data_IF_259425807279
#
_entry.id   IF_259425807279
#
_cell.length_a   1.000
_cell.length_b   1.000
_cell.length_c   1.000
_cell.angle_alpha   90.00
_cell.angle_beta   90.00
_cell.angle_gamma   90.00
#
_symmetry.space_group_name_H-M   'P 1'
#
loop_
_entity.id
_entity.type
_entity.pdbx_description
1 polymer ?
#
# COMPACT_ATOMS: atom_id res chain seq x y z
N UNK A 1 19.77 1.90 7.04
CA UNK A 1 19.23 2.47 5.88
C UNK A 1 18.76 1.31 5.00
N UNK A 2 17.66 0.66 4.46
CA UNK A 2 16.72 0.01 4.26
C UNK A 2 16.72 0.67 2.60
N UNK A 3 16.75 -0.40 1.82
CA UNK A 3 15.77 -0.29 0.86
C UNK A 3 14.64 -0.24 0.68
N UNK A 4 12.94 0.42 0.45
CA UNK A 4 11.58 0.06 0.18
C UNK A 4 11.38 0.65 -1.15
N UNK A 5 10.98 -0.86 -1.86
CA UNK A 5 10.61 -0.46 -3.20
C UNK A 5 8.94 -0.08 -2.87
N UNK A 6 8.61 0.99 -3.68
CA UNK A 6 7.20 1.66 -3.91
C UNK A 6 6.47 0.96 -4.77
N UNK A 7 5.53 0.23 -4.84
CA UNK A 7 5.01 -0.22 -6.42
C UNK A 7 3.93 0.85 -6.19
N UNK A 8 3.27 1.37 -7.20
CA UNK A 8 2.18 2.45 -7.24
C UNK A 8 3.13 4.38 -7.18
N UNK A 9 4.21 3.87 -7.10
CA UNK A 9 4.88 5.15 -6.80
C UNK A 9 4.26 6.39 -7.66
N UNK A 10 3.92 6.46 -8.55
CA UNK A 10 3.27 7.33 -9.29
C UNK A 10 1.88 7.98 -9.02
N UNK A 11 1.54 7.51 -8.27
CA UNK A 11 -0.06 7.50 -8.11
C UNK A 11 -0.14 8.55 -6.83
N UNK A 12 -1.53 8.86 -6.84
CA UNK A 12 -1.92 10.30 -5.51
C UNK A 12 -0.88 9.85 -4.23
N UNK A 13 -1.22 8.87 -3.72
CA UNK A 13 -0.49 7.77 -2.01
C UNK A 13 0.99 7.50 -2.59
N UNK A 14 1.30 6.90 -3.61
CA UNK A 14 2.86 6.55 -3.82
C UNK A 14 3.84 7.75 -3.72
N UNK A 15 3.47 8.73 -4.23
CA UNK A 15 4.18 9.76 -4.03
C UNK A 15 4.32 10.47 -2.95
N UNK A 16 3.04 10.63 -2.38
CA UNK A 16 3.33 10.91 -0.49
C UNK A 16 4.19 10.00 0.44
N UNK A 17 3.67 8.67 0.13
CA UNK A 17 4.60 7.46 0.74
C UNK A 17 6.20 7.61 0.06
N UNK A 18 6.96 7.93 -0.89
CA UNK A 18 8.42 8.29 -1.79
C UNK A 18 8.64 9.22 -0.98
N UNK A 19 7.78 10.56 -0.82
CA UNK A 19 8.60 11.53 -0.23
C UNK A 19 8.95 11.71 1.48
N UNK A 20 7.89 11.19 1.94
CA UNK A 20 8.19 10.63 3.74
C UNK A 20 9.31 9.75 3.63
N UNK A 21 9.22 8.73 3.03
CA UNK A 21 10.61 7.72 2.89
C UNK A 21 11.92 8.27 2.67
N UNK A 22 11.81 9.48 1.85
CA UNK A 22 12.65 10.28 1.38
C UNK A 22 13.41 11.07 2.46
N UNK A 23 12.64 11.55 3.30
CA UNK A 23 12.99 12.12 4.21
C UNK A 23 12.94 11.67 5.57
N UNK A 24 13.33 10.04 5.39
CA UNK A 24 13.40 8.92 6.65
C UNK A 24 14.94 9.16 6.44
N UNK A 25 15.48 9.03 7.96
CA UNK A 25 16.75 8.55 8.35
C UNK A 25 17.06 6.94 8.02
N UNK A 26 16.25 6.11 8.13
CA UNK A 26 15.93 4.72 8.40
C UNK A 26 15.70 3.87 7.13
N UNK A 27 15.25 4.57 5.87
CA UNK A 27 14.84 4.32 4.90
C UNK A 27 15.26 4.95 3.59
N UNK A 28 15.35 4.21 2.26
CA UNK A 28 15.58 4.90 0.92
C UNK A 28 14.33 4.43 0.30
N UNK A 29 14.05 5.01 -0.73
CA UNK A 29 12.93 4.80 -1.42
C UNK A 29 13.40 4.25 -2.60
N UNK A 30 12.98 3.45 -3.04
CA UNK A 30 12.73 3.27 -4.57
C UNK A 30 11.42 3.00 -5.38
N UNK A 31 11.26 4.08 -6.20
CA UNK A 31 9.95 4.14 -7.14
C UNK A 31 10.00 3.35 -8.39
N UNK A 32 8.96 2.23 -8.03
CA UNK A 32 8.11 1.87 -9.44
C UNK A 32 7.68 2.61 -10.42
N UNK A 33 7.71 2.81 -11.20
CA UNK A 33 7.49 3.24 -12.49
C UNK A 33 7.36 2.42 -13.55
N UNK A 34 6.42 2.68 -14.47
CA UNK A 34 6.07 2.18 -15.67
C UNK A 34 6.46 3.23 -16.93
N UNK A 35 6.81 4.23 -16.98
CA UNK A 35 7.15 4.64 -18.31
C UNK A 35 8.39 6.08 -17.52
N UNK A 36 8.99 6.20 -18.49
CA UNK A 36 10.51 7.08 -18.27
C UNK A 36 9.61 8.75 -18.08
N UNK A 37 8.97 8.43 -18.99
CA UNK A 37 8.18 10.16 -18.65
C UNK A 37 7.80 10.50 -17.24
N UNK A 38 7.45 9.65 -16.55
CA UNK A 38 7.66 9.75 -14.78
C UNK A 38 8.77 9.57 -14.01
N UNK A 39 10.01 9.29 -14.77
CA UNK A 39 11.52 9.34 -13.64
C UNK A 39 11.94 10.86 -13.50
N UNK A 40 11.13 12.19 -14.31
CA UNK A 40 12.13 13.52 -14.05
C UNK A 40 11.45 13.83 -12.58
N UNK A 41 10.28 13.51 -12.42
CA UNK A 41 9.54 13.64 -11.40
C UNK A 41 10.47 13.19 -9.78
N UNK A 42 10.80 12.00 -9.89
CA UNK A 42 11.50 11.63 -8.85
C UNK A 42 13.36 11.46 -8.55
N UNK A 43 13.72 11.91 -10.18
CA UNK A 43 14.83 12.39 -10.00
C UNK A 43 15.56 13.71 -9.53
N UNK A 44 14.47 14.84 -9.64
CA UNK A 44 13.96 15.64 -9.28
C UNK A 44 14.12 16.06 -7.13
N UNK A 45 13.77 14.45 -6.32
CA UNK A 45 13.27 14.31 -5.52
C UNK A 45 14.54 13.88 -5.18
N UNK A 46 15.46 13.43 -5.56
CA UNK A 46 16.69 12.76 -5.12
C UNK A 46 15.98 10.97 -5.07
N UNK A 47 14.94 10.47 -5.63
CA UNK A 47 14.75 9.65 -5.44
C UNK A 47 14.88 8.39 -6.52
N UNK A 48 15.66 7.45 -6.13
CA UNK A 48 15.83 6.07 -7.46
C UNK A 48 14.76 5.18 -7.66
N UNK A 49 14.56 5.78 -9.10
CA UNK A 49 13.29 4.23 -10.30
C UNK A 49 14.17 3.84 -10.52
N UNK A 50 12.65 2.58 -10.69
CA UNK A 50 12.90 0.88 -11.01
C UNK A 50 11.79 0.96 -11.78
N UNK A 51 12.23 0.69 -13.30
CA UNK A 51 11.15 0.12 -14.60
C UNK A 51 10.63 -1.19 -13.57
N UNK A 52 9.18 -1.04 -14.25
CA UNK A 52 8.23 -2.19 -14.19
C UNK A 52 6.94 -1.85 -14.36
N UNK A 53 6.30 -3.10 -14.47
CA UNK A 53 4.77 -2.81 -15.19
C UNK A 53 3.74 -3.96 -14.39
N UNK A 54 2.83 -3.83 -13.75
CA UNK A 54 2.05 -4.82 -13.21
C UNK A 54 1.90 -6.37 -14.23
N UNK A 55 1.33 -5.35 -15.60
CA UNK A 55 0.75 -6.40 -16.25
C UNK A 55 2.15 -7.36 -16.85
N UNK A 56 3.19 -6.72 -16.58
CA UNK A 56 4.34 -7.76 -17.13
C UNK A 56 5.73 -8.35 -16.69
N UNK A 57 6.31 -8.59 -16.80
CA UNK A 57 7.66 -8.83 -15.69
C UNK A 57 8.00 -7.44 -15.11
N UNK A 58 8.49 -7.56 -13.80
CA UNK A 58 9.04 -6.63 -13.09
C UNK A 58 10.04 -7.13 -12.19
N UNK A 59 10.13 -8.34 -12.00
CA UNK A 59 11.33 -9.14 -11.01
C UNK A 59 12.48 -8.43 -10.56
N UNK A 60 12.94 -7.49 -12.25
CA UNK A 60 14.23 -6.78 -11.30
C UNK A 60 13.89 -5.61 -11.28
N UNK A 61 12.62 -4.94 -10.24
CA UNK A 61 12.12 -3.84 -9.67
C UNK A 61 12.72 -4.68 -8.02
N UNK A 62 12.75 -5.93 -7.53
CA UNK A 62 12.93 -6.50 -5.99
C UNK A 62 14.59 -6.77 -5.96
N UNK A 63 14.87 -6.70 -7.00
CA UNK A 63 16.57 -6.34 -6.70
C UNK A 63 17.60 -5.78 -5.58
N UNK A 64 17.73 -6.39 -4.59
CA UNK A 64 18.23 -5.55 -3.55
C UNK A 64 17.20 -4.69 -2.82
N UNK A 65 16.73 -4.84 -2.53
CA UNK A 65 15.35 -4.51 -1.53
C UNK A 65 15.43 -4.92 -0.40
N UNK A 66 14.84 -4.91 0.61
CA UNK A 66 14.82 -5.14 1.74
C UNK A 66 13.12 -4.99 2.29
N UNK A 67 12.25 -4.23 1.97
CA UNK A 67 10.64 -4.59 2.19
C UNK A 67 10.05 -3.54 1.06
N UNK A 68 9.00 -4.04 0.78
CA UNK A 68 7.94 -3.15 0.07
C UNK A 68 6.67 -2.71 -0.02
N UNK A 69 6.08 -1.68 -0.11
CA UNK A 69 5.04 -1.03 -0.40
C UNK A 69 4.47 -0.78 -1.56
N UNK A 70 3.20 -1.93 -1.31
CA UNK A 70 2.40 -2.02 -2.51
C UNK A 70 0.95 -0.91 -2.03
N UNK A 71 1.27 0.37 -3.13
CA UNK A 71 0.18 1.24 -3.11
C UNK A 71 -0.21 1.40 -4.94
N UNK A 72 0.13 0.58 -5.57
CA UNK A 72 -0.70 0.29 -6.73
C UNK A 72 -2.43 -0.11 -6.45
N UNK A 73 -3.14 0.54 -7.77
CA UNK A 73 -4.39 -0.24 -8.14
C UNK A 73 -4.73 0.59 -9.40
N UNK A 74 -5.87 -0.01 -9.53
CA UNK A 74 -6.24 0.35 -11.36
C UNK A 74 -6.82 2.06 -11.82
N UNK A 75 -6.82 2.43 -10.63
CA UNK A 75 -7.87 3.19 -11.11
C UNK A 75 -9.53 3.48 -10.46
N UNK A 76 -10.46 4.31 -10.22
CA UNK A 76 -11.72 4.38 -10.40
C UNK A 76 -12.28 4.49 -11.37
N UNK A 77 -11.68 4.99 -12.48
CA UNK A 77 -12.60 4.87 -13.84
C UNK A 77 -12.04 3.89 -14.90
N UNK A 78 -11.27 2.48 -14.30
CA UNK A 78 -11.01 2.03 -15.23
C UNK A 78 -12.14 0.49 -15.14
N UNK A 79 -11.71 -0.20 -16.88
CA UNK A 79 -12.52 -1.70 -16.48
C UNK A 79 -12.14 -2.57 -15.12
N UNK A 80 -13.35 -3.24 -15.26
CA UNK A 80 -12.85 -4.24 -14.70
C UNK A 80 -11.97 -5.49 -14.44
N UNK A 81 -11.96 -5.55 -15.85
CA UNK A 81 -10.66 -6.32 -16.47
C UNK A 81 -9.09 -5.99 -15.63
N UNK A 82 -8.98 -4.66 -15.92
CA UNK A 82 -7.97 -3.64 -15.50
C UNK A 82 -7.90 -3.71 -14.22
N UNK A 83 -9.22 -3.61 -13.39
CA UNK A 83 -8.93 -3.99 -11.57
C UNK A 83 -8.53 -5.01 -11.86
N UNK A 84 -9.10 -6.20 -12.41
CA UNK A 84 -8.71 -7.70 -12.04
C UNK A 84 -6.78 -7.85 -12.18
N UNK A 85 -6.09 -7.25 -13.53
CA UNK A 85 -4.79 -7.04 -13.77
C UNK A 85 -4.24 -6.31 -12.58
N UNK A 86 -4.27 -5.38 -12.09
CA UNK A 86 -3.88 -4.68 -11.46
C UNK A 86 -3.60 -4.82 -9.81
N UNK A 87 -5.26 -4.55 -9.68
CA UNK A 87 -5.50 -4.99 -8.20
C UNK A 87 -5.31 -6.23 -7.43
N UNK A 88 -5.46 -7.33 -8.60
CA UNK A 88 -5.03 -8.66 -7.87
C UNK A 88 -3.86 -9.60 -8.66
N UNK A 89 -4.04 -9.60 -9.89
CA UNK A 89 -2.97 -10.33 -10.75
C UNK A 89 -1.41 -9.39 -10.11
N UNK A 90 -1.12 -8.35 -10.18
CA UNK A 90 -0.59 -7.37 -10.12
C UNK A 90 0.51 -7.41 -8.62
N UNK A 91 -0.85 -7.63 -7.76
CA UNK A 91 -0.37 -7.92 -6.66
C UNK A 91 -0.18 -9.30 -5.76
N UNK A 92 -0.73 -10.15 -6.58
CA UNK A 92 -0.19 -11.58 -6.38
C UNK A 92 1.27 -11.94 -6.68
N UNK A 93 1.53 -11.14 -7.80
CA UNK A 93 2.59 -11.27 -8.31
C UNK A 93 3.75 -10.27 -7.67
N UNK A 94 3.30 -9.42 -7.32
CA UNK A 94 4.39 -8.82 -6.22
C UNK A 94 4.83 -9.40 -4.93
N UNK A 95 3.49 -10.03 -3.99
CA UNK A 95 3.54 -11.05 -3.55
C UNK A 95 4.70 -11.95 -3.23
N UNK A 96 4.63 -12.79 -5.20
CA UNK A 96 5.29 -14.12 -5.13
C UNK A 96 7.13 -13.67 -5.38
N UNK A 97 7.24 -12.62 -5.92
CA UNK A 97 8.35 -11.73 -5.90
C UNK A 97 9.15 -11.26 -4.74
N UNK A 98 8.07 -11.01 -3.79
CA UNK A 98 8.68 -10.48 -2.49
C UNK A 98 9.22 -11.81 -1.78
N UNK A 99 8.86 -12.81 -1.82
CA UNK A 99 9.13 -14.39 -1.63
C UNK A 99 10.47 -14.68 -1.97
N UNK A 100 10.42 -15.04 -3.52
CA UNK A 100 11.60 -15.44 -4.19
C UNK A 100 12.83 -14.78 -3.75
N UNK A 101 12.46 -12.70 -3.38
CA UNK A 101 13.85 -12.83 -2.51
C UNK A 101 13.74 -12.58 -1.62
N UNK A 102 12.80 -12.89 -0.58
CA UNK A 102 13.23 -13.10 0.77
C UNK A 102 12.77 -11.80 1.38
N UNK A 103 12.25 -10.72 0.59
CA UNK A 103 11.93 -9.33 1.37
C UNK A 103 11.59 -9.69 3.26
N UNK A 104 11.82 -8.62 3.69
CA UNK A 104 11.58 -9.01 5.23
C UNK A 104 10.46 -8.59 5.82
N UNK A 105 9.57 -7.33 4.76
CA UNK A 105 8.46 -6.85 5.36
C UNK A 105 7.32 -6.64 4.06
N UNK A 106 6.68 -7.24 3.61
CA UNK A 106 5.27 -6.69 2.91
C UNK A 106 4.33 -6.02 3.46
N UNK A 107 4.02 -4.47 3.05
CA UNK A 107 2.66 -3.66 3.35
C UNK A 107 1.79 -3.37 2.12
N UNK A 108 0.80 -3.88 2.42
CA UNK A 108 -0.22 -3.72 0.94
C UNK A 108 -1.48 -2.41 1.85
N UNK A 109 -1.35 -1.53 0.82
CA UNK A 109 -2.54 -0.46 0.70
C UNK A 109 -3.92 -1.06 0.66
N UNK A 110 -4.94 -1.86 1.16
CA UNK A 110 -6.04 -2.54 0.79
C UNK A 110 -7.01 -1.69 0.71
N UNK A 111 -8.35 -1.94 1.22
CA UNK A 111 -9.64 -0.84 1.39
C UNK A 111 -10.85 -1.57 2.16
N UNK A 112 -11.64 -0.72 2.91
CA UNK A 112 -12.31 -1.28 3.65
C UNK A 112 -13.54 -1.48 3.24
N UNK A 113 -14.32 -2.89 3.55
CA UNK A 113 -15.11 -3.77 3.15
C UNK A 113 -15.14 -4.81 1.73
N UNK A 114 -13.52 -5.50 2.15
CA UNK A 114 -13.12 -6.20 1.56
C UNK A 114 -13.62 -7.96 2.39
N UNK A 115 -13.97 -7.82 3.56
CA UNK A 115 -14.55 -8.92 4.30
C UNK A 115 -16.29 -8.61 3.73
N UNK A 116 -17.10 -7.91 2.70
CA UNK A 116 -18.32 -7.98 2.51
C UNK A 116 -18.49 -7.39 0.99
N UNK A 117 -17.82 -8.39 0.59
CA UNK A 117 -17.50 -6.63 -0.80
C UNK A 117 -18.98 -6.84 -1.70
N UNK A 118 -19.74 -7.56 -1.37
CA UNK A 118 -21.40 -7.34 -2.03
C UNK A 118 -22.28 -6.72 -1.25
N UNK A 119 -21.69 -6.02 -0.34
CA UNK A 119 -22.50 -4.82 0.71
C UNK A 119 -22.18 -3.92 0.07
N UNK A 120 -21.40 -3.13 -0.49
CA UNK A 120 -20.47 -2.07 -1.43
C UNK A 120 -21.49 -1.94 -3.12
N UNK A 121 -22.35 -1.18 -3.07
CA UNK A 121 -23.03 -1.43 -4.10
C UNK A 121 -21.80 -0.26 -5.08
N UNK A 122 -21.77 -0.74 -6.57
CA UNK A 122 -20.62 -0.04 -7.54
C UNK A 122 -19.43 -0.64 -7.24
N UNK A 123 -18.97 -1.36 -6.43
CA UNK A 123 -17.71 -1.51 -5.62
C UNK A 123 -17.25 -2.87 -5.63
N UNK A 124 -18.36 -3.48 -5.99
CA UNK A 124 -18.18 -5.07 -5.52
C UNK A 124 -16.81 -5.76 -6.25
N UNK A 125 -17.11 -5.43 -7.52
CA UNK A 125 -15.88 -6.27 -8.78
C UNK A 125 -14.23 -5.64 -8.08
N UNK A 126 -14.36 -4.45 -7.41
CA UNK A 126 -13.01 -4.15 -7.24
C UNK A 126 -12.52 -4.24 -5.63
N UNK A 127 -13.70 -4.42 -4.90
CA UNK A 127 -13.71 -4.99 -2.87
C UNK A 127 -13.34 -6.64 -3.29
N UNK A 128 -14.06 -7.24 -4.64
CA UNK A 128 -13.39 -8.95 -4.45
C UNK A 128 -11.97 -9.09 -4.84
N UNK A 129 -11.47 -7.92 -5.98
CA UNK A 129 -9.75 -7.90 -6.39
C UNK A 129 -8.94 -7.74 -5.28
N UNK A 130 -9.27 -6.34 -4.18
CA UNK A 130 -8.65 -6.31 -3.09
C UNK A 130 -8.52 -7.40 -1.93
N UNK A 131 -9.71 -7.96 -1.82
CA UNK A 131 -10.40 -9.19 -1.06
C UNK A 131 -8.89 -10.31 -1.23
N UNK A 132 -9.24 -10.71 -2.78
CA UNK A 132 -8.34 -11.85 -3.17
C UNK A 132 -6.66 -11.40 -3.17
N UNK A 133 -6.56 -10.29 -3.19
CA UNK A 133 -4.72 -9.54 -2.94
C UNK A 133 -4.82 -10.18 -1.70
N UNK A 134 -4.95 -9.32 -0.83
CA UNK A 134 -5.24 -9.89 0.89
C UNK A 134 -4.99 -11.15 1.27
N UNK A 135 -5.92 -11.55 0.96
CA UNK A 135 -5.88 -13.29 1.13
C UNK A 135 -4.78 -14.11 0.63
N UNK A 136 -4.02 -14.01 -0.96
CA UNK A 136 -3.24 -14.27 -0.96
C UNK A 136 -1.59 -13.83 -0.03
N UNK A 137 -1.95 -12.73 -0.33
CA UNK A 137 -0.60 -12.12 1.25
C UNK A 137 -0.53 -12.92 2.42
N UNK A 138 -2.01 -12.59 2.90
CA UNK A 138 -2.36 -14.00 4.50
C UNK A 138 -1.80 -15.07 4.15
N UNK A 139 -1.88 -15.79 2.81
CA UNK A 139 -1.82 -17.54 2.92
C UNK A 139 -0.24 -17.22 2.65
N UNK A 140 0.42 -16.35 2.20
CA UNK A 140 2.05 -16.12 1.88
C UNK A 140 3.30 -16.76 3.45
N UNK A 141 4.03 -16.68 3.21
CA UNK A 141 4.99 -16.99 4.11
C UNK A 141 5.85 -15.80 4.45
N UNK A 142 5.25 -14.11 3.94
CA UNK A 142 5.64 -13.23 3.94
C UNK A 142 5.23 -12.25 5.23
N UNK A 143 6.40 -11.85 6.09
CA UNK A 143 5.89 -10.88 7.47
C UNK A 143 4.86 -9.61 6.84
N UNK A 144 3.82 -9.67 7.04
CA UNK A 144 2.97 -8.31 6.40
C UNK A 144 2.72 -7.24 7.04
N UNK A 145 1.56 -6.71 6.65
CA UNK A 145 0.68 -5.56 7.23
C UNK A 145 0.14 -4.79 6.32
N UNK A 146 -1.64 -5.34 6.46
CA UNK A 146 -2.75 -4.84 5.25
C UNK A 146 -3.52 -3.49 5.88
N UNK A 147 -2.99 -2.52 5.38
CA UNK A 147 -4.18 -1.41 5.84
C UNK A 147 -5.33 -1.58 4.71
N UNK A 148 -6.12 -1.15 5.32
CA UNK A 148 -7.65 -1.17 4.35
C UNK A 148 -8.57 0.36 5.18
N UNK A 149 -8.07 1.14 4.41
CA UNK A 149 -8.53 2.77 4.97
C UNK A 149 -9.95 2.89 3.78
N UNK A 150 -10.52 4.03 4.74
CA UNK A 150 -12.14 4.00 3.74
C UNK A 150 -11.80 5.19 2.69
N UNK A 151 -12.77 5.65 2.57
CA UNK A 151 -12.87 6.72 1.45
C UNK A 151 -11.47 7.80 1.61
N UNK A 152 -10.82 7.73 0.50
CA UNK A 152 -9.91 8.25 0.17
C UNK A 152 -10.08 9.90 -0.18
N UNK A 153 -9.67 10.95 0.47
CA UNK A 153 -9.50 12.67 0.19
C UNK A 153 -8.30 12.95 0.10
N UNK A 154 -8.42 14.08 -0.33
CA UNK A 154 -7.00 14.67 -1.20
C UNK A 154 -6.72 15.83 0.20
N UNK A 155 -7.56 15.68 1.02
CA UNK A 155 -7.25 16.87 1.86
C UNK A 155 -5.94 16.86 2.91
N UNK A 156 -5.37 17.79 3.62
CA UNK A 156 -4.19 17.77 4.13
C UNK A 156 -4.45 16.93 5.76
N UNK A 157 -3.30 15.40 5.85
CA UNK A 157 -3.70 15.28 7.01
C UNK A 157 -3.83 15.63 8.36
N UNK A 158 -4.06 15.11 9.05
CA UNK A 158 -4.02 15.40 11.02
C UNK A 158 -3.26 14.79 11.46
N UNK A 159 -3.14 13.46 11.24
CA UNK A 159 -2.75 12.58 11.94
C UNK A 159 -3.84 11.79 13.05
N UNK A 160 -5.21 11.82 13.00
CA UNK A 160 -5.82 11.89 13.71
C UNK A 160 -7.50 10.85 13.41
N UNK A 161 -6.74 9.49 14.07
CA UNK A 161 -7.64 8.48 12.67
C UNK A 161 -8.13 7.33 14.17
N UNK A 162 -8.92 6.58 13.69
CA UNK A 162 -9.65 5.52 14.04
C UNK A 162 -9.06 4.34 13.87
N UNK A 163 -8.51 3.11 14.04
CA UNK A 163 -8.09 1.91 13.53
C UNK A 163 -8.24 1.03 14.18
N UNK A 164 -9.34 -0.17 13.34
CA UNK A 164 -9.37 -1.67 14.64
C UNK A 164 -9.17 -2.40 13.68
N UNK A 165 -9.46 -4.45 13.93
CA UNK A 165 -9.83 -4.73 12.81
C UNK A 165 -10.97 -4.25 11.82
N UNK A 166 -12.13 -4.63 12.54
CA UNK A 166 -13.13 -3.98 11.78
C UNK A 166 -14.09 -2.74 12.34
N UNK A 167 -14.19 -1.73 11.81
CA UNK A 167 -14.87 -0.69 12.14
C UNK A 167 -16.27 -0.86 11.63
N UNK A 168 -17.00 -0.81 12.54
CA UNK A 168 -18.72 -0.75 12.29
C UNK A 168 -19.32 0.43 11.56
N UNK A 169 -18.63 1.27 10.94
CA UNK A 169 -18.72 2.20 10.29
C UNK A 169 -18.16 2.48 9.01
N UNK A 170 -18.58 3.58 8.09
CA UNK A 170 -17.57 3.85 7.02
C UNK A 170 -17.15 4.95 7.42
N UNK A 171 -16.16 5.46 6.54
CA UNK A 171 -15.49 6.84 6.81
C UNK A 171 -14.39 7.22 5.95
N UNK A 172 -13.95 8.36 5.96
CA UNK A 172 -13.48 9.01 5.12
C UNK A 172 -11.76 9.30 5.43
N UNK A 173 -10.98 8.78 5.09
CA UNK A 173 -9.12 9.65 5.25
C UNK A 173 -8.40 10.11 4.39
N UNK A 174 -7.69 10.99 4.68
CA UNK A 174 -6.88 11.95 4.19
C UNK A 174 -5.70 10.94 3.59
N UNK A 175 -5.36 10.49 2.05
CA UNK A 175 -4.23 9.73 1.45
C UNK A 175 -2.82 10.11 2.61
N UNK A 176 -2.62 11.49 2.77
CA UNK A 176 -1.33 11.26 3.86
C UNK A 176 -1.37 10.98 4.92
N UNK A 177 -2.48 10.74 5.94
CA UNK A 177 -2.05 9.59 7.23
C UNK A 177 -2.72 8.29 6.24
N UNK A 178 -2.83 7.73 5.64
CA UNK A 178 -2.90 6.62 4.83
C UNK A 178 -1.28 6.18 4.62
N UNK A 179 -1.08 7.41 4.04
CA UNK A 179 0.49 7.14 3.63
C UNK A 179 1.61 7.20 5.02
N UNK A 180 1.19 7.94 5.79
CA UNK A 180 1.82 7.81 7.21
C UNK A 180 1.90 6.25 7.95
N UNK A 181 0.60 5.89 7.96
CA UNK A 181 0.32 4.47 8.37
C UNK A 181 0.94 3.36 7.51
N UNK A 182 1.14 3.45 6.39
CA UNK A 182 1.83 2.53 5.40
C UNK A 182 3.52 2.11 5.83
N UNK A 183 4.13 3.67 5.75
CA UNK A 183 5.51 3.87 5.95
C UNK A 183 5.73 3.03 7.86
N UNK A 184 5.00 3.83 8.68
CA UNK A 184 5.06 3.40 10.32
C UNK A 184 5.09 1.78 10.18
N UNK A 185 3.90 1.20 9.10
CA UNK A 185 4.04 -0.39 9.29
C UNK A 185 4.81 -1.30 9.10
N UNK A 186 6.41 -0.35 8.50
CA UNK A 186 7.47 -0.83 8.09
C UNK A 186 8.18 -1.61 8.77
N UNK A 187 8.82 -1.09 10.00
CA UNK A 187 8.96 -1.52 11.23
C UNK A 187 7.99 -1.68 12.38
N UNK A 188 6.68 -1.93 12.42
CA UNK A 188 6.17 -2.01 13.66
C UNK A 188 6.04 -2.82 13.87
N UNK A 189 6.62 -4.20 14.62
CA UNK A 189 6.52 -5.22 15.36
C UNK A 189 5.04 -5.79 15.87
N UNK A 190 3.96 -4.75 16.30
CA UNK A 190 2.95 -4.86 17.20
C UNK A 190 2.00 -4.92 15.65
N UNK A 191 2.13 -4.42 14.04
CA UNK A 191 1.31 -4.72 13.23
C UNK A 191 1.97 -5.50 12.13
N UNK A 192 2.27 -6.92 12.79
CA UNK A 192 2.70 -7.88 12.39
C UNK A 192 1.98 -8.83 11.78
N UNK A 193 1.57 -9.55 10.54
CA UNK A 193 0.66 -10.07 10.16
C UNK A 193 -0.71 -9.93 10.59
N UNK A 194 -0.87 -8.46 10.78
CA UNK A 194 -2.04 -8.32 10.45
C UNK A 194 -2.76 -7.20 9.80
N UNK A 195 -4.01 -7.23 9.48
CA UNK A 195 -5.03 -6.62 8.92
C UNK A 195 -5.51 -5.68 9.83
N UNK A 196 -5.96 -4.46 9.24
CA UNK A 196 -6.83 -3.55 10.21
C UNK A 196 -7.33 -2.44 9.11
N UNK A 197 -8.51 -1.33 9.47
CA UNK A 197 -9.47 -0.86 8.82
C UNK A 197 -9.19 0.55 9.37
N UNK A 198 -9.09 1.67 9.08
CA UNK A 198 -8.52 2.92 9.26
C UNK A 198 -9.49 4.31 8.22
N UNK A 199 -9.93 4.90 9.58
CA UNK A 199 -10.59 6.25 9.13
C UNK A 199 -10.05 7.00 9.60
N UNK A 200 -10.45 8.95 9.25
CA UNK A 200 -10.43 10.04 10.18
C UNK A 200 -11.22 9.91 11.39
N UNK A 201 -10.47 10.46 12.51
CA UNK A 201 -11.05 9.98 14.34
C UNK A 201 -10.12 10.87 14.94
N UNK A 202 -10.49 10.43 16.20
CA UNK A 202 -10.12 11.47 17.26
C UNK A 202 -8.79 11.18 18.17
N UNK A 203 -7.65 9.90 17.86
CA UNK A 203 -6.57 9.29 18.26
C UNK A 203 -5.71 9.48 17.47
N UNK A 204 -4.44 9.34 18.15
CA UNK A 204 -3.36 10.06 17.15
C UNK A 204 -2.55 8.66 16.73
N UNK A 205 -2.23 8.91 15.64
CA UNK A 205 -1.71 7.76 14.63
C UNK A 205 -0.89 6.75 15.03
N UNK A 206 0.32 7.40 15.47
CA UNK A 206 1.65 7.25 15.73
C UNK A 206 1.18 6.36 17.64
N UNK A 207 0.46 6.86 18.33
CA UNK A 207 -0.33 5.98 19.63
C UNK A 207 -1.13 4.93 19.08
N UNK A 208 -1.48 5.21 18.30
CA UNK A 208 -2.65 3.61 18.17
C UNK A 208 -2.21 2.93 17.35
N UNK A 209 -0.99 3.18 15.94
CA UNK A 209 -0.24 2.15 15.58
C UNK A 209 0.49 1.15 16.76
N UNK A 210 0.98 1.99 17.67
CA UNK A 210 2.20 1.33 18.67
C UNK A 210 1.03 0.43 19.51
N UNK A 211 0.14 0.66 19.70
CA UNK A 211 -1.18 0.21 20.72
C UNK A 211 -1.72 -0.83 20.21
N UNK A 212 -2.08 -1.13 18.84
CA UNK A 212 -2.40 -2.25 17.65
C UNK A 212 -2.72 -3.58 18.33
N UNK A 213 -3.75 -4.43 18.94
CA UNK A 213 -4.00 -5.01 18.90
C UNK A 213 -4.98 -6.32 18.74
#
# INVERSE_FOLDING_TARGET
>A
MQHILVIGANGKTGRIISKILRDSSDFKPYAMIRKDVQKPFFENLGIETRMGDLEEDFSDAFKGMDKVIFAAGSGGDTSDEKTLEVDYKGAKKAVELAEAHKLQKFVMLSSMGTDAPSRVEGLEHYLKSKKAADDFLRESKLVYTIVQPGGLTDEKGNERVEITKHLNKQGQIPREDVAKALVYALELERTKNTSFEMISGDKDLKGEMKNYK
#
